data_IF_693415091421
#
_entry.id   IF_693415091421
#
_cell.length_a   1.000
_cell.length_b   1.000
_cell.length_c   1.000
_cell.angle_alpha   90.00
_cell.angle_beta   90.00
_cell.angle_gamma   90.00
#
_symmetry.space_group_name_H-M   'P 1'
#
loop_
_entity.id
_entity.type
_entity.pdbx_description
1 polymer ?
#
# COMPACT_ATOMS: atom_id res chain seq x y z
N UNK A 1 -0.96 3.57 24.48
CA UNK A 1 -1.61 4.61 23.54
C UNK A 1 -2.83 4.05 22.94
N UNK A 2 -4.18 4.00 22.96
CA UNK A 2 -5.26 3.59 22.40
C UNK A 2 -5.26 3.70 20.81
N UNK A 3 -5.76 2.76 19.90
CA UNK A 3 -5.35 2.43 18.72
C UNK A 3 -6.09 3.34 18.16
N UNK A 4 -7.29 4.09 18.52
CA UNK A 4 -8.36 5.09 17.90
C UNK A 4 -7.31 6.47 18.41
N UNK A 5 -7.09 6.79 19.41
CA UNK A 5 -6.28 7.84 19.86
C UNK A 5 -4.67 8.34 19.10
N UNK A 6 -4.20 7.18 18.90
CA UNK A 6 -3.09 7.26 17.78
C UNK A 6 -3.30 7.28 16.17
N UNK A 7 -4.40 6.99 15.97
CA UNK A 7 -4.66 7.09 14.76
C UNK A 7 -5.20 8.37 14.28
N UNK A 8 -6.23 9.10 14.85
CA UNK A 8 -6.58 10.20 15.19
C UNK A 8 -5.42 11.57 15.14
N UNK A 9 -4.11 11.44 16.31
CA UNK A 9 -2.90 11.85 15.90
C UNK A 9 -2.34 11.84 14.91
N UNK A 10 -2.40 10.79 14.19
CA UNK A 10 -1.56 10.89 12.49
C UNK A 10 -2.46 11.63 11.29
N UNK A 11 -3.42 11.27 11.96
CA UNK A 11 -4.64 12.13 10.32
C UNK A 11 -4.39 13.43 10.59
N UNK A 12 -4.58 13.99 12.03
CA UNK A 12 -4.08 15.37 12.58
C UNK A 12 -2.91 15.94 11.79
N UNK A 13 -1.95 14.93 11.53
CA UNK A 13 -0.34 15.44 11.31
C UNK A 13 -0.47 15.15 9.86
N UNK A 14 -1.42 14.19 8.73
CA UNK A 14 -1.64 14.22 7.37
C UNK A 14 -1.38 15.21 6.51
N UNK A 15 -0.68 15.30 5.86
CA UNK A 15 -1.21 16.67 4.25
C UNK A 15 -2.62 16.54 3.89
N UNK A 16 -2.56 17.81 3.05
CA UNK A 16 -4.07 17.97 2.36
C UNK A 16 -4.26 16.75 1.22
N UNK A 17 -3.63 16.61 0.94
CA UNK A 17 -3.31 15.36 0.03
C UNK A 17 -4.41 13.91 0.40
N UNK A 18 -3.55 14.02 1.44
CA UNK A 18 -4.02 12.50 2.27
C UNK A 18 -5.64 12.91 2.87
N UNK A 19 -5.63 14.41 3.28
CA UNK A 19 -6.85 14.07 4.21
C UNK A 19 -7.91 14.35 2.90
N UNK A 20 -8.03 14.32 1.41
CA UNK A 20 -8.49 14.74 0.49
C UNK A 20 -8.96 13.67 0.31
N UNK A 21 -7.86 12.61 -0.07
CA UNK A 21 -8.25 11.02 -0.11
C UNK A 21 -8.96 10.49 0.49
N UNK A 22 -8.98 10.32 1.86
CA UNK A 22 -9.76 10.02 3.10
C UNK A 22 -11.25 10.51 2.76
N UNK A 23 -11.62 11.68 2.03
CA UNK A 23 -12.56 12.33 2.27
C UNK A 23 -13.23 11.80 0.79
N UNK A 24 -12.36 11.79 -0.43
CA UNK A 24 -13.39 10.96 -1.74
C UNK A 24 -13.37 9.84 -1.82
N UNK A 25 -12.64 8.88 -0.56
CA UNK A 25 -13.03 7.66 -0.38
C UNK A 25 -14.83 7.92 0.36
N UNK A 26 -14.52 8.61 1.14
CA UNK A 26 -15.92 8.62 2.26
C UNK A 26 -17.01 9.03 1.14
N UNK A 27 -16.65 9.83 0.47
CA UNK A 27 -17.79 10.09 -0.60
C UNK A 27 -18.17 9.25 -1.72
N UNK A 28 -17.06 8.16 -1.97
CA UNK A 28 -17.31 7.35 -2.91
C UNK A 28 -18.01 5.85 -2.28
N UNK A 29 -18.33 6.20 -0.74
CA UNK A 29 -19.15 5.37 -0.06
C UNK A 29 -17.98 4.03 0.86
N UNK A 30 -16.89 4.43 1.09
CA UNK A 30 -15.76 3.69 1.81
C UNK A 30 -15.04 4.30 3.00
N UNK A 31 -14.46 3.39 3.95
CA UNK A 31 -14.15 4.13 4.97
C UNK A 31 -12.59 3.86 4.71
N UNK A 32 -11.76 5.42 4.93
CA UNK A 32 -10.27 4.88 4.34
C UNK A 32 -9.25 5.24 5.89
N UNK A 33 -9.10 4.24 6.55
CA UNK A 33 -8.23 4.76 7.32
C UNK A 33 -6.59 4.18 7.40
N UNK A 34 -6.10 5.64 7.51
CA UNK A 34 -4.38 5.61 6.91
C UNK A 34 -3.76 5.57 8.67
N UNK A 35 -3.04 4.42 8.89
CA UNK A 35 -2.09 4.25 9.64
C UNK A 35 -0.95 4.32 9.73
N UNK A 36 -0.26 5.05 9.33
CA UNK A 36 1.01 5.44 8.90
C UNK A 36 0.98 6.79 8.56
N UNK A 37 2.04 8.07 9.20
CA UNK A 37 2.20 9.37 8.74
C UNK A 37 3.06 8.99 7.16
N UNK A 38 2.10 9.91 6.41
CA UNK A 38 2.79 10.55 4.80
C UNK A 38 2.62 11.76 4.81
N UNK A 39 4.16 11.99 4.26
CA UNK A 39 4.04 13.37 3.89
C UNK A 39 4.23 13.63 2.33
N UNK A 40 3.79 14.55 1.89
CA UNK A 40 3.57 14.85 0.52
C UNK A 40 5.49 15.09 -0.54
N UNK A 41 6.05 15.05 0.60
CA UNK A 41 7.43 14.89 -0.59
C UNK A 41 7.92 13.33 -0.49
N UNK A 42 7.99 12.32 0.14
CA UNK A 42 8.31 11.23 0.35
C UNK A 42 6.90 10.00 -0.38
N UNK A 43 6.51 10.22 -1.30
CA UNK A 43 5.71 9.21 -1.45
C UNK A 43 5.91 7.82 -2.76
N UNK A 44 7.03 7.92 -2.87
CA UNK A 44 7.42 6.48 -3.21
C UNK A 44 7.53 5.21 -2.16
N UNK A 45 6.82 4.61 -2.54
CA UNK A 45 6.73 2.80 -1.85
C UNK A 45 7.92 2.55 -1.19
N UNK A 46 9.45 3.11 -1.60
CA UNK A 46 10.52 2.19 -0.54
C UNK A 46 10.86 3.11 0.65
N UNK A 47 9.89 4.31 0.96
CA UNK A 47 10.13 4.71 2.50
C UNK A 47 9.15 4.38 3.50
N UNK A 48 8.34 3.24 2.66
CA UNK A 48 7.16 2.31 3.37
C UNK A 48 7.60 1.21 3.76
N UNK A 49 7.00 0.60 4.57
CA UNK A 49 7.05 -0.65 5.36
C UNK A 49 5.71 -0.92 6.49
N UNK A 50 5.24 -2.07 6.34
CA UNK A 50 4.11 -3.06 6.75
C UNK A 50 2.50 -2.35 6.41
N UNK A 51 2.25 -2.27 7.14
CA UNK A 51 0.55 -2.14 7.17
C UNK A 51 0.60 -0.01 6.99
N UNK A 52 0.27 0.08 5.58
CA UNK A 52 0.08 1.91 5.71
C UNK A 52 -1.45 2.21 5.69
N UNK A 53 -2.41 1.44 5.27
CA UNK A 53 -3.84 1.60 5.28
C UNK A 53 -4.59 0.81 5.56
N UNK A 54 -5.75 0.98 5.88
CA UNK A 54 -7.58 0.07 5.18
C UNK A 54 -8.24 0.92 5.19
N UNK A 55 -9.33 0.43 3.46
CA UNK A 55 -10.74 0.52 3.05
C UNK A 55 -11.57 -0.17 3.64
N UNK A 56 -12.45 -0.09 3.64
CA UNK A 56 -13.51 -0.77 4.31
C UNK A 56 -15.05 -0.68 3.10
N UNK A 57 -15.63 -1.11 2.85
CA UNK A 57 -16.87 -0.74 1.94
C UNK A 57 -17.70 -2.54 2.42
N UNK A 58 -18.62 -1.57 2.99
CA UNK A 58 -19.35 -2.90 3.52
C UNK A 58 -18.92 -3.97 4.14
N UNK A 59 -18.64 -5.25 4.00
CA UNK A 59 -18.48 -6.80 4.66
C UNK A 59 -17.19 -7.09 4.09
N UNK A 60 -16.63 -5.76 2.97
CA UNK A 60 -15.36 -6.59 2.45
C UNK A 60 -13.80 -4.99 3.24
N UNK A 61 -12.98 -5.88 3.94
CA UNK A 61 -12.01 -4.42 4.20
C UNK A 61 -10.69 -5.49 3.48
N UNK A 62 -10.35 -4.07 2.76
CA UNK A 62 -9.25 -3.76 1.94
C UNK A 62 -7.57 -3.52 2.76
N UNK A 63 -6.78 -4.41 3.05
CA UNK A 63 -5.25 -4.10 3.78
C UNK A 63 -4.69 -3.47 2.91
N UNK A 64 -3.88 -2.59 2.80
CA UNK A 64 -2.73 -1.77 2.44
C UNK A 64 -1.35 -2.21 2.60
N UNK A 65 -0.39 -2.44 2.28
CA UNK A 65 1.08 -2.92 2.67
C UNK A 65 2.23 -2.23 1.94
N UNK A 66 3.15 -1.61 2.61
CA UNK A 66 4.16 -1.85 2.02
C UNK A 66 5.08 -3.14 1.98
N UNK A 67 5.56 -3.84 1.35
CA UNK A 67 5.86 -5.08 1.09
C UNK A 67 7.00 -5.51 0.86
N UNK A 68 8.17 -6.18 1.04
CA UNK A 68 9.12 -6.36 0.69
C UNK A 68 10.85 -6.05 1.38
N UNK A 69 11.95 -6.58 0.68
CA UNK A 69 12.62 -6.12 1.66
C UNK A 69 13.82 -5.46 1.07
N UNK A 70 13.63 -4.34 1.41
CA UNK A 70 14.57 -2.86 1.18
C UNK A 70 16.43 -2.91 0.85
N UNK A 71 16.96 -3.76 0.06
CA UNK A 71 18.34 -3.44 0.39
C UNK A 71 18.98 -2.18 -0.84
N UNK A 72 19.74 -1.07 0.17
CA UNK A 72 20.30 -0.02 -0.67
C UNK A 72 21.84 0.72 -0.15
N UNK A 73 22.71 1.19 -1.11
CA UNK A 73 23.85 1.56 -0.81
C UNK A 73 23.67 2.96 -1.19
N UNK A 74 23.89 3.46 -0.75
CA UNK A 74 23.82 5.13 -1.02
C UNK A 74 25.31 5.72 -1.15
N UNK A 75 26.21 6.37 -2.06
CA UNK A 75 27.80 6.80 -2.32
C UNK A 75 27.79 8.54 -2.30
N UNK A 76 28.83 8.36 -1.39
CA UNK A 76 28.84 10.24 -2.02
C UNK A 76 30.30 10.18 -2.81
N UNK A 77 31.09 11.50 -3.14
CA UNK A 77 31.83 11.87 -3.59
C UNK A 77 33.01 10.69 -3.90
N UNK A 78 33.62 10.21 -5.04
CA UNK A 78 34.40 9.26 -5.08
C UNK A 78 34.12 8.00 -4.52
N UNK A 79 33.55 7.68 -4.44
CA UNK A 79 32.73 5.88 -4.38
C UNK A 79 33.01 5.56 -2.74
N UNK A 80 33.04 6.72 -2.08
CA UNK A 80 32.65 6.80 -0.27
C UNK A 80 31.38 6.53 0.26
N UNK A 81 30.95 5.36 0.50
CA UNK A 81 29.91 4.85 0.56
C UNK A 81 29.14 5.88 2.15
N UNK A 82 27.91 6.29 2.18
CA UNK A 82 27.31 7.07 2.57
C UNK A 82 26.79 6.65 3.82
N UNK A 83 25.52 5.64 3.18
CA UNK A 83 24.40 4.89 3.57
C UNK A 83 24.62 3.59 3.50
N UNK A 84 24.20 2.37 3.93
CA UNK A 84 23.65 0.91 3.79
C UNK A 84 22.78 1.01 4.52
N UNK A 85 21.77 -0.05 4.07
CA UNK A 85 20.33 0.14 4.64
C UNK A 85 20.25 -1.44 4.37
N UNK A 86 19.34 -2.39 5.06
CA UNK A 86 19.11 -3.73 4.92
C UNK A 86 17.41 -3.57 5.60
N UNK A 87 16.64 -3.05 4.76
CA UNK A 87 15.34 -3.18 5.89
C UNK A 87 14.69 -4.08 5.28
N UNK A 88 14.15 -4.98 6.63
CA UNK A 88 13.71 -6.61 6.21
C UNK A 88 12.76 -6.46 7.10
N UNK A 89 11.90 -7.31 6.31
CA UNK A 89 10.36 -7.39 7.49
C UNK A 89 9.15 -6.62 7.43
N UNK A 90 9.29 -5.83 6.40
CA UNK A 90 8.29 -4.70 5.86
C UNK A 90 8.68 -3.25 7.12
N UNK A 91 9.52 -3.38 7.75
CA UNK A 91 9.99 -2.21 8.72
C UNK A 91 9.64 -0.64 8.30
N UNK A 92 9.87 -0.16 7.47
CA UNK A 92 10.23 1.09 6.93
C UNK A 92 11.32 1.61 7.30
N UNK A 93 12.37 0.86 7.63
CA UNK A 93 13.58 1.44 7.72
C UNK A 93 14.69 2.45 7.11
N UNK A 94 14.00 2.24 5.59
CA UNK A 94 14.92 3.11 4.78
C UNK A 94 14.67 4.58 4.96
N UNK A 95 13.24 4.51 5.08
CA UNK A 95 12.93 6.31 5.50
C UNK A 95 13.35 6.84 6.74
N UNK A 96 14.23 5.64 8.07
CA UNK A 96 14.36 6.63 9.59
C UNK A 96 16.10 6.64 8.72
N UNK A 97 16.80 5.96 7.91
CA UNK A 97 18.06 5.93 7.54
C UNK A 97 18.79 6.86 6.22
N UNK A 98 17.72 7.10 5.44
CA UNK A 98 17.66 7.65 4.36
C UNK A 98 17.43 9.00 4.24
N UNK A 99 16.38 9.47 5.12
CA UNK A 99 15.76 10.46 4.77
C UNK A 99 16.98 11.60 5.26
N UNK A 100 17.89 11.19 5.91
CA UNK A 100 19.28 12.68 6.55
C UNK A 100 20.31 13.16 5.22
N UNK A 101 20.25 12.11 4.16
CA UNK A 101 20.87 12.33 3.16
C UNK A 101 19.81 12.50 1.57
N UNK A 102 18.49 11.87 1.48
CA UNK A 102 17.86 12.38 0.42
C UNK A 102 16.42 12.97 1.08
N UNK A 103 16.12 14.37 0.64
CA UNK A 103 15.44 14.79 0.96
C UNK A 103 13.60 14.53 1.09
N UNK A 104 13.53 14.08 0.12
CA UNK A 104 12.62 14.02 -0.96
C UNK A 104 12.58 12.68 -2.65
N UNK A 105 11.37 12.48 -2.84
CA UNK A 105 11.30 11.89 -3.94
C UNK A 105 12.48 12.29 -5.02
N UNK A 106 12.23 13.85 -5.11
CA UNK A 106 13.20 14.24 -6.12
C UNK A 106 14.41 13.85 -5.79
N UNK A 107 15.07 14.24 -4.73
CA UNK A 107 16.56 13.48 -4.32
C UNK A 107 16.61 12.32 -4.48
N UNK A 108 15.69 10.94 -4.39
CA UNK A 108 15.86 9.93 -4.50
C UNK A 108 16.26 9.50 -5.85
N UNK A 109 15.23 9.99 -6.87
CA UNK A 109 15.11 9.73 -8.23
C UNK A 109 16.80 10.38 -8.55
N UNK A 110 17.09 11.45 -8.25
CA UNK A 110 18.32 12.00 -9.11
C UNK A 110 19.49 11.05 -8.13
N UNK A 111 19.62 10.21 -7.19
CA UNK A 111 20.60 9.92 -6.38
C UNK A 111 20.90 8.45 -7.39
N UNK A 112 19.30 7.82 -7.50
CA UNK A 112 19.00 6.46 -8.90
C UNK A 112 19.83 6.84 -9.92
N UNK A 113 19.22 7.99 -10.96
CA UNK A 113 19.34 8.16 -12.33
C UNK A 113 20.93 8.49 -11.99
N UNK A 114 21.72 8.91 -11.36
CA UNK A 114 23.22 9.46 -11.33
C UNK A 114 24.15 7.96 -10.98
N UNK A 115 23.24 6.74 -10.89
CA UNK A 115 23.82 5.59 -9.47
C UNK A 115 24.74 5.71 -8.42
N UNK A 116 24.00 6.84 -7.49
CA UNK A 116 24.71 7.40 -6.94
C UNK A 116 24.20 6.21 -5.40
N UNK A 117 22.78 5.82 -5.38
CA UNK A 117 21.71 5.12 -4.86
C UNK A 117 22.05 4.13 -5.40
N UNK A 118 22.06 2.66 -5.19
CA UNK A 118 21.65 1.55 -5.59
C UNK A 118 21.03 0.46 -5.29
N UNK A 119 19.89 0.16 -5.99
CA UNK A 119 18.99 -0.98 -4.71
C UNK A 119 19.21 -2.42 -5.92
N UNK A 120 19.51 -3.11 -4.87
CA UNK A 120 19.66 -4.41 -4.86
C UNK A 120 18.12 -5.57 -4.38
N UNK A 121 17.48 -4.79 -3.53
CA UNK A 121 15.96 -5.48 -3.55
C UNK A 121 14.82 -4.32 -3.52
N UNK A 122 14.09 -4.71 -3.74
CA UNK A 122 12.67 -3.34 -3.36
C UNK A 122 11.52 -3.41 -2.87
N UNK A 123 10.71 -2.60 -2.43
CA UNK A 123 9.38 -2.50 -2.06
C UNK A 123 8.17 -2.50 -3.05
N UNK A 124 7.28 -3.04 -2.98
CA UNK A 124 6.01 -2.76 -3.36
C UNK A 124 4.56 -2.69 -2.91
N UNK A 125 3.68 -2.00 -2.84
CA UNK A 125 2.73 -1.68 -2.34
C UNK A 125 1.70 -3.15 -2.82
N UNK A 126 1.14 -3.91 -1.56
CA UNK A 126 0.50 -5.31 -1.86
C UNK A 126 -1.05 -5.19 -1.04
N UNK A 127 -1.87 -5.55 -1.76
CA UNK A 127 -3.07 -5.65 -1.15
C UNK A 127 -4.01 -6.53 -1.09
N UNK A 128 -4.73 -6.63 0.20
CA UNK A 128 -4.79 -7.96 0.69
C UNK A 128 -6.54 -7.56 0.90
N UNK A 129 -7.20 -8.56 0.28
CA UNK A 129 -9.10 -8.56 0.36
C UNK A 129 -9.29 -9.52 1.99
N UNK A 130 -9.71 -9.10 2.58
CA UNK A 130 -10.86 -10.06 3.06
C UNK A 130 -12.25 -9.76 3.25
N UNK A 131 -12.96 -10.60 2.96
CA UNK A 131 -14.69 -10.79 3.44
C UNK A 131 -15.03 -11.42 4.38
N UNK A 132 -15.27 -10.68 5.10
CA UNK A 132 -15.86 -10.73 6.72
C UNK A 132 -17.34 -11.51 7.12
N UNK A 133 -17.82 -11.24 6.00
CA UNK A 133 -19.31 -12.14 6.14
C UNK A 133 -18.90 -13.50 5.50
N UNK A 134 -18.04 -14.13 4.75
CA UNK A 134 -17.38 -14.88 4.49
C UNK A 134 -16.19 -15.57 5.47
N UNK A 135 -15.82 -14.75 5.68
CA UNK A 135 -14.60 -15.06 7.26
C UNK A 135 -13.53 -15.52 6.16
N UNK A 136 -13.22 -14.62 4.88
CA UNK A 136 -11.98 -15.23 4.01
C UNK A 136 -11.52 -14.07 3.09
N UNK A 137 -10.03 -14.74 2.71
CA UNK A 137 -9.43 -13.74 2.07
C UNK A 137 -9.76 -13.79 0.78
N UNK A 138 -9.83 -13.24 -0.25
CA UNK A 138 -10.28 -12.92 -1.68
C UNK A 138 -8.91 -13.06 -2.56
N UNK A 139 -8.73 -14.16 -3.15
CA UNK A 139 -7.31 -14.89 -3.22
C UNK A 139 -6.21 -13.66 -3.90
N UNK A 140 -4.91 -13.24 -3.01
CA UNK A 140 -3.93 -12.88 -3.05
C UNK A 140 -3.48 -12.13 -4.33
N UNK A 141 -3.07 -13.79 -4.75
CA UNK A 141 -2.34 -13.68 -6.26
C UNK A 141 -2.93 -13.16 -7.36
N UNK A 142 -4.86 -12.73 -6.91
CA UNK A 142 -5.68 -12.04 -7.79
C UNK A 142 -5.36 -10.35 -8.00
N UNK A 143 -5.16 -10.37 -6.79
CA UNK A 143 -4.99 -8.53 -6.68
C UNK A 143 -3.85 -7.75 -7.30
N UNK A 144 -2.47 -8.77 -7.13
CA UNK A 144 -1.28 -8.42 -7.61
C UNK A 144 -1.34 -7.78 -8.99
N UNK A 145 -2.78 -8.55 -9.81
CA UNK A 145 -2.66 -7.68 -11.43
C UNK A 145 -3.27 -6.70 -11.19
N UNK A 146 -4.41 -6.15 -10.54
CA UNK A 146 -5.37 -5.39 -10.74
C UNK A 146 -4.46 -3.83 -11.40
N UNK A 147 -3.49 -3.76 -10.63
CA UNK A 147 -2.78 -2.15 -10.71
C UNK A 147 -1.38 -2.56 -10.18
N UNK A 148 -0.23 -1.63 -10.82
CA UNK A 148 0.87 -1.28 -9.95
C UNK A 148 1.14 -0.02 -9.72
N UNK A 149 1.71 0.44 -8.95
CA UNK A 149 1.44 1.67 -7.85
C UNK A 149 3.02 1.63 -7.32
N UNK A 150 3.87 2.54 -7.33
CA UNK A 150 4.93 2.94 -6.89
C UNK A 150 4.85 4.35 -5.71
N UNK A 151 3.77 5.20 -6.14
CA UNK A 151 3.50 6.18 -5.56
C UNK A 151 2.28 5.92 -4.52
N UNK A 152 2.32 6.40 -3.39
CA UNK A 152 1.65 6.12 -1.83
C UNK A 152 0.36 7.38 -2.49
N UNK A 153 0.24 8.15 -2.89
CA UNK A 153 -1.19 8.92 -3.25
C UNK A 153 -1.93 8.28 -4.58
N UNK A 154 -1.07 7.53 -5.34
CA UNK A 154 -2.07 6.92 -6.71
C UNK A 154 -2.41 5.49 -6.00
N UNK A 155 -1.61 4.70 -5.10
CA UNK A 155 -2.19 3.27 -4.36
C UNK A 155 -3.40 3.84 -3.21
N UNK A 156 -3.38 4.45 -2.37
CA UNK A 156 -4.80 5.14 -1.58
C UNK A 156 -6.09 6.25 -2.80
N UNK A 157 -5.52 6.48 -3.84
CA UNK A 157 -6.50 7.09 -4.59
C UNK A 157 -8.28 6.22 -4.67
N UNK A 158 -9.03 6.85 -4.61
CA UNK A 158 -9.93 6.94 -4.74
C UNK A 158 -10.35 5.58 -5.99
N UNK A 159 -10.02 5.85 -7.30
CA UNK A 159 -10.30 5.20 -8.46
C UNK A 159 -9.58 3.53 -8.35
N UNK A 160 -8.15 3.65 -7.89
CA UNK A 160 -7.86 2.27 -7.52
C UNK A 160 -8.35 1.70 -6.28
N UNK A 161 -8.68 2.07 -5.32
CA UNK A 161 -9.65 1.22 -4.41
C UNK A 161 -11.09 0.93 -5.00
N UNK A 162 -11.80 1.98 -5.60
CA UNK A 162 -13.22 1.48 -6.16
C UNK A 162 -12.43 0.33 -6.87
N UNK A 163 -11.74 0.48 -8.15
CA UNK A 163 -11.11 -0.67 -8.82
C UNK A 163 -11.26 -1.95 -8.39
N UNK A 164 -10.46 -2.11 -6.95
CA UNK A 164 -9.92 -3.35 -6.40
C UNK A 164 -11.60 -4.01 -5.57
N UNK A 165 -12.22 -2.90 -5.16
CA UNK A 165 -13.67 -2.91 -4.50
C UNK A 165 -14.64 -3.99 -5.62
N UNK A 166 -14.51 -3.73 -7.19
CA UNK A 166 -15.02 -3.81 -7.55
C UNK A 166 -14.76 -5.16 -8.34
N UNK A 167 -13.63 -5.63 -8.40
CA UNK A 167 -12.86 -6.56 -8.43
C UNK A 167 -13.49 -7.82 -7.80
N UNK A 168 -13.64 -7.50 -6.34
CA UNK A 168 -13.56 -8.61 -5.31
C UNK A 168 -14.77 -8.63 -5.44
N UNK A 169 -16.32 -7.85 -5.54
CA UNK A 169 -17.39 -8.34 -5.75
C UNK A 169 -17.55 -9.27 -7.29
N UNK A 170 -17.26 -8.65 -8.10
CA UNK A 170 -17.49 -9.92 -9.37
C UNK A 170 -16.73 -10.64 -9.00
N UNK A 171 -15.73 -11.03 -8.48
CA UNK A 171 -15.10 -12.63 -7.87
C UNK A 171 -16.23 -13.30 -7.24
N UNK A 172 -16.60 -12.96 -6.31
CA UNK A 172 -17.58 -13.35 -5.37
C UNK A 172 -18.79 -13.76 -6.10
N UNK A 173 -19.23 -13.13 -7.01
CA UNK A 173 -20.40 -13.19 -7.97
C UNK A 173 -19.78 -14.44 -8.69
N UNK A 174 -18.91 -14.74 -9.44
CA UNK A 174 -18.43 -15.73 -10.16
C UNK A 174 -18.49 -17.00 -9.60
N UNK A 175 -18.17 -16.57 -8.27
CA UNK A 175 -18.22 -18.04 -7.34
C UNK A 175 -18.98 -18.28 -7.08
N UNK A 176 -19.93 -17.46 -6.89
CA UNK A 176 -21.36 -18.05 -6.53
C UNK A 176 -22.33 -18.73 -7.68
N UNK A 177 -22.13 -18.40 -8.56
CA UNK A 177 -22.68 -18.78 -9.99
C UNK A 177 -21.99 -20.32 -9.94
N UNK A 178 -20.47 -20.42 -10.05
CA UNK A 178 -20.57 -21.83 -10.28
C UNK A 178 -20.60 -22.50 -9.03
N UNK A 179 -21.11 -22.17 -7.85
CA UNK A 179 -21.48 -23.35 -6.86
C UNK A 179 -22.97 -23.52 -7.15
N UNK A 180 -23.91 -22.51 -7.80
CA UNK A 180 -25.37 -22.89 -8.10
C UNK A 180 -25.54 -23.47 -9.29
N UNK A 181 -24.63 -23.48 -10.31
CA UNK A 181 -25.07 -24.35 -11.62
C UNK A 181 -24.14 -26.01 -11.03
N UNK A 182 -23.55 -26.17 -9.85
CA UNK A 182 -23.12 -27.85 -9.60
C UNK A 182 -24.09 -27.93 -8.93
N UNK A 183 -25.25 -27.49 -8.14
CA UNK A 183 -26.24 -27.78 -7.27
C UNK A 183 -27.20 -28.82 -8.00
N UNK A 184 -27.04 -28.79 -9.63
CA UNK A 184 -27.83 -28.58 -10.30
C UNK A 184 -27.98 -30.07 -10.55
N UNK A 185 -28.36 -31.57 -9.42
CA UNK A 185 -28.23 -33.12 -9.36
C UNK A 185 -29.27 -33.68 -10.59
N UNK A 186 -28.51 -34.42 -10.91
CA UNK A 186 -29.38 -35.41 -11.61
C UNK A 186 -30.60 -34.93 -11.12
N UNK A 187 -32.04 -34.90 -12.34
CA UNK A 187 -33.46 -35.26 -12.33
C UNK A 187 -33.44 -36.48 -12.25
N UNK A 188 -33.89 -37.18 -11.59
CA UNK A 188 -34.38 -38.58 -11.10
C UNK A 188 -35.96 -38.23 -12.05
#
# INVERSE_FOLDING_TARGET
>A
MDREKRNNSILQEQTQEIKKLVSDARQAGMELEVMQFIDAEHCACIWYGGQIAQAVRGDLILDIYAAGDVIARLNGKGDRQLCFVKDKRNQGTFFQEMRSYLANDKELRRAEESGRLQFYNNNWFEWRMYDSQAKEYIGSSLLDNIFDADDILECLSVKELQSIFEYAVLWQSEQEGMYEENEIGPVL
#
